data_IF_452084120291
#
_entry.id   IF_452084120291
#
_cell.length_a   1.000
_cell.length_b   1.000
_cell.length_c   1.000
_cell.angle_alpha   90.00
_cell.angle_beta   90.00
_cell.angle_gamma   90.00
#
_symmetry.space_group_name_H-M   'P 1'
#
loop_
_entity.id
_entity.type
_entity.pdbx_description
1 polymer ?
#
# COMPACT_ATOMS: atom_id res chain seq x y z
N UNK A 1 31.84 -46.97 -46.29
CA UNK A 1 31.29 -46.50 -44.79
C UNK A 1 30.99 -45.24 -45.07
N UNK A 2 29.72 -44.73 -43.83
CA UNK A 2 28.75 -43.60 -43.53
C UNK A 2 27.63 -43.56 -44.40
N UNK A 3 26.67 -44.44 -43.57
CA UNK A 3 25.19 -44.22 -44.26
C UNK A 3 24.38 -43.05 -43.28
N UNK A 4 24.31 -42.06 -44.27
CA UNK A 4 23.33 -40.96 -43.83
C UNK A 4 22.01 -41.31 -43.47
N UNK A 5 21.69 -41.22 -42.10
CA UNK A 5 20.47 -41.68 -41.17
C UNK A 5 19.76 -40.47 -42.07
N UNK A 6 18.69 -40.23 -42.24
CA UNK A 6 17.43 -39.62 -42.63
C UNK A 6 16.15 -40.10 -41.81
N UNK A 7 16.15 -39.06 -40.67
CA UNK A 7 15.41 -39.46 -39.52
C UNK A 7 13.89 -39.26 -40.33
N UNK A 8 13.42 -40.32 -40.79
CA UNK A 8 11.67 -39.95 -40.68
C UNK A 8 10.81 -39.57 -39.74
N UNK A 9 9.89 -38.44 -39.85
CA UNK A 9 8.84 -37.89 -38.80
C UNK A 9 8.34 -38.99 -38.36
N UNK A 10 7.71 -39.06 -36.94
CA UNK A 10 7.10 -40.40 -36.59
C UNK A 10 4.98 -40.43 -36.37
N UNK A 11 4.45 -39.47 -37.61
CA UNK A 11 3.48 -39.60 -37.68
C UNK A 11 3.16 -39.64 -39.40
N UNK A 12 3.30 -41.08 -39.69
CA UNK A 12 2.23 -41.80 -41.04
C UNK A 12 2.15 -42.60 -41.41
N UNK A 13 1.69 -43.17 -40.12
CA UNK A 13 1.43 -44.62 -40.24
C UNK A 13 -0.18 -44.89 -39.59
N UNK A 14 -1.00 -44.35 -39.23
CA UNK A 14 -2.96 -44.75 -39.28
C UNK A 14 -3.70 -44.72 -40.95
N UNK A 15 -2.85 -44.59 -41.90
CA UNK A 15 -4.19 -44.94 -42.85
C UNK A 15 -5.63 -46.08 -42.23
N UNK A 16 -6.20 -45.42 -42.11
CA UNK A 16 -7.35 -45.96 -42.74
C UNK A 16 -8.25 -47.46 -42.26
N UNK A 17 -9.09 -46.57 -41.36
CA UNK A 17 -10.59 -47.65 -40.84
C UNK A 17 -12.21 -46.26 -41.23
N UNK A 18 -12.47 -46.04 -42.67
CA UNK A 18 -13.28 -45.41 -42.11
C UNK A 18 -14.84 -46.44 -42.86
N UNK A 19 -16.51 -45.75 -42.35
CA UNK A 19 -16.69 -44.50 -42.21
C UNK A 19 -17.99 -44.25 -41.38
N UNK A 20 -18.74 -43.33 -41.30
CA UNK A 20 -19.73 -42.91 -42.21
C UNK A 20 -19.41 -41.44 -42.13
N UNK A 21 -19.61 -40.77 -43.34
CA UNK A 21 -20.32 -39.60 -43.81
C UNK A 21 -20.30 -38.37 -42.51
N UNK A 22 -19.43 -37.60 -42.68
CA UNK A 22 -19.49 -35.91 -42.47
C UNK A 22 -20.70 -35.68 -43.03
N UNK A 23 -21.79 -35.90 -42.90
CA UNK A 23 -22.57 -34.51 -43.73
C UNK A 23 -22.21 -33.12 -43.31
N UNK A 24 -21.43 -32.73 -44.40
CA UNK A 24 -21.29 -31.23 -44.26
C UNK A 24 -22.90 -30.50 -43.58
N UNK A 25 -22.88 -30.33 -42.84
CA UNK A 25 -23.48 -28.99 -42.29
C UNK A 25 -22.82 -28.43 -43.15
N UNK A 26 -23.83 -27.02 -43.06
CA UNK A 26 -23.68 -26.01 -43.91
C UNK A 26 -22.71 -25.02 -42.66
N UNK A 27 -21.80 -24.55 -43.56
CA UNK A 27 -21.24 -23.08 -42.87
C UNK A 27 -22.41 -22.95 -43.28
N UNK A 28 -23.17 -21.57 -42.22
CA UNK A 28 -24.24 -21.27 -42.36
C UNK A 28 -23.48 -19.64 -41.59
N UNK A 29 -23.21 -18.88 -42.58
CA UNK A 29 -23.05 -17.49 -42.34
C UNK A 29 -24.04 -16.79 -41.31
N UNK A 30 -23.46 -17.10 -40.23
CA UNK A 30 -24.50 -16.38 -39.31
C UNK A 30 -24.31 -14.75 -38.93
N UNK A 31 -25.33 -14.56 -39.32
CA UNK A 31 -25.85 -13.04 -39.41
C UNK A 31 -25.88 -12.20 -38.10
N UNK A 32 -25.67 -11.52 -37.22
CA UNK A 32 -25.38 -11.19 -36.08
C UNK A 32 -26.41 -11.55 -35.06
N UNK A 33 -26.16 -12.65 -34.24
CA UNK A 33 -26.91 -13.23 -33.52
C UNK A 33 -26.71 -12.42 -31.92
N UNK A 34 -27.71 -11.77 -32.11
CA UNK A 34 -28.04 -11.09 -30.77
C UNK A 34 -27.72 -11.71 -29.68
N UNK A 35 -26.56 -11.07 -28.86
CA UNK A 35 -25.55 -12.03 -27.47
C UNK A 35 -26.87 -12.74 -26.97
N UNK A 36 -26.57 -14.06 -26.64
CA UNK A 36 -27.23 -14.41 -25.72
C UNK A 36 -26.90 -13.90 -24.08
N UNK A 37 -27.59 -14.55 -23.09
CA UNK A 37 -27.34 -13.76 -21.70
C UNK A 37 -26.23 -14.53 -21.07
N UNK A 38 -25.44 -15.68 -21.49
CA UNK A 38 -23.91 -16.25 -21.72
C UNK A 38 -22.98 -15.37 -22.24
N UNK A 39 -22.96 -14.57 -23.10
CA UNK A 39 -21.45 -14.01 -23.86
C UNK A 39 -21.49 -12.71 -23.14
N UNK A 40 -23.10 -11.91 -22.43
CA UNK A 40 -22.79 -10.99 -21.74
C UNK A 40 -21.92 -10.90 -20.65
N UNK A 41 -22.49 -12.42 -19.72
CA UNK A 41 -21.50 -12.47 -18.74
C UNK A 41 -19.76 -12.64 -18.99
N UNK A 42 -19.83 -13.68 -20.08
CA UNK A 42 -18.43 -13.76 -20.37
C UNK A 42 -17.45 -12.56 -20.75
N UNK A 43 -18.14 -11.59 -21.54
CA UNK A 43 -17.68 -10.58 -21.94
C UNK A 43 -17.32 -9.66 -20.69
N UNK A 44 -18.28 -9.67 -19.48
CA UNK A 44 -17.93 -8.49 -18.16
C UNK A 44 -16.42 -9.17 -17.56
N UNK A 45 -16.72 -10.59 -17.74
CA UNK A 45 -15.82 -11.51 -17.02
C UNK A 45 -14.18 -11.30 -17.39
N UNK A 46 -13.99 -11.24 -19.01
CA UNK A 46 -13.13 -10.84 -19.63
C UNK A 46 -12.65 -9.55 -19.45
N UNK A 47 -13.79 -8.42 -19.79
CA UNK A 47 -13.16 -7.15 -18.64
C UNK A 47 -12.88 -6.89 -17.53
N UNK A 48 -13.35 -7.45 -16.45
CA UNK A 48 -13.30 -7.68 -15.41
C UNK A 48 -11.66 -8.16 -15.03
N UNK A 49 -11.33 -9.51 -15.61
CA UNK A 49 -9.99 -9.72 -15.66
C UNK A 49 -8.35 -8.61 -16.25
N UNK A 50 -9.09 -8.45 -17.31
CA UNK A 50 -8.64 -7.22 -18.30
C UNK A 50 -7.88 -6.33 -17.28
N UNK A 51 -8.84 -5.52 -16.84
CA UNK A 51 -8.86 -4.74 -15.64
C UNK A 51 -7.72 -4.84 -14.29
N UNK A 52 -8.40 -5.44 -13.80
CA UNK A 52 -7.39 -6.52 -12.82
C UNK A 52 -6.03 -6.73 -12.88
N UNK A 53 -5.58 -7.13 -14.44
CA UNK A 53 -4.82 -7.61 -14.42
C UNK A 53 -3.95 -6.16 -14.84
N UNK A 54 -4.28 -5.59 -15.60
CA UNK A 54 -3.75 -4.04 -15.94
C UNK A 54 -3.36 -3.16 -14.91
N UNK A 55 -4.50 -3.06 -13.78
CA UNK A 55 -3.82 -2.27 -12.71
C UNK A 55 -3.03 -2.91 -11.84
N UNK A 56 -2.47 -4.32 -11.97
CA UNK A 56 -1.48 -5.37 -10.89
C UNK A 56 -0.28 -5.18 -11.92
N UNK A 57 -0.13 -4.88 -12.86
CA UNK A 57 0.64 -4.80 -13.62
C UNK A 57 1.52 -3.39 -13.70
N UNK A 58 0.47 -2.53 -13.87
CA UNK A 58 0.74 -1.01 -13.24
C UNK A 58 1.17 -1.08 -12.36
N UNK A 59 0.78 -1.45 -11.19
CA UNK A 59 1.61 -1.93 -9.29
C UNK A 59 2.58 -2.09 -9.20
N UNK A 60 2.92 -3.45 -10.55
CA UNK A 60 4.06 -4.28 -10.29
C UNK A 60 4.83 -3.21 -10.93
N UNK A 61 5.30 -2.86 -11.67
CA UNK A 61 5.65 -1.76 -12.88
C UNK A 61 6.10 -0.65 -12.05
N UNK A 62 5.34 -0.01 -11.30
CA UNK A 62 5.33 1.25 -10.43
C UNK A 62 6.54 0.88 -8.90
N UNK A 63 5.96 -0.29 -8.59
CA UNK A 63 6.85 -0.91 -7.44
C UNK A 63 8.08 -1.30 -8.05
N UNK A 64 8.42 -1.96 -8.93
CA UNK A 64 9.78 -2.32 -9.53
C UNK A 64 10.83 -1.09 -9.59
N UNK A 65 10.03 -0.11 -10.41
CA UNK A 65 10.70 1.11 -10.92
C UNK A 65 10.97 2.24 -9.99
N UNK A 66 10.27 2.33 -8.78
CA UNK A 66 10.94 2.75 -7.33
C UNK A 66 11.67 2.06 -6.67
N UNK A 67 12.07 0.26 -6.53
CA UNK A 67 13.00 -0.43 -6.27
C UNK A 67 13.87 -0.61 -6.87
N UNK A 68 13.97 -0.17 -7.94
CA UNK A 68 14.99 0.01 -9.02
C UNK A 68 15.91 1.32 -8.45
N UNK A 69 15.02 2.49 -8.69
CA UNK A 69 15.48 3.84 -7.74
C UNK A 69 15.74 3.72 -6.42
N UNK A 70 15.59 3.23 -5.32
CA UNK A 70 15.81 3.18 -4.32
C UNK A 70 17.33 2.67 -4.69
N UNK A 71 17.23 1.19 -4.54
CA UNK A 71 18.34 0.24 -4.90
C UNK A 71 19.90 0.89 -5.65
N UNK A 72 19.31 1.64 -6.48
CA UNK A 72 20.23 2.63 -7.18
C UNK A 72 20.67 4.12 -6.54
N UNK A 73 20.00 4.39 -5.92
CA UNK A 73 20.34 5.29 -4.94
C UNK A 73 21.38 4.62 -3.22
N UNK A 74 20.66 3.46 -3.29
CA UNK A 74 21.21 2.73 -2.46
C UNK A 74 22.97 2.88 -2.30
N UNK A 75 23.31 2.05 -3.52
CA UNK A 75 24.67 2.32 -3.80
C UNK A 75 25.71 2.82 -3.74
N UNK A 76 24.91 4.59 -3.94
CA UNK A 76 25.44 6.30 -3.88
C UNK A 76 25.45 6.21 -2.58
N UNK A 77 24.66 5.70 -1.75
CA UNK A 77 24.78 6.06 -0.04
C UNK A 77 25.94 5.50 0.36
N UNK A 78 25.60 3.82 0.02
CA UNK A 78 27.01 2.58 0.50
C UNK A 78 28.27 2.95 0.53
N UNK A 79 28.71 3.47 -0.89
CA UNK A 79 29.91 4.03 -1.16
C UNK A 79 29.95 5.21 -0.31
N UNK A 80 28.98 6.53 0.11
CA UNK A 80 29.43 7.65 0.17
C UNK A 80 29.76 6.99 2.05
N UNK A 81 28.18 6.27 2.58
CA UNK A 81 28.82 5.68 3.76
C UNK A 81 30.03 4.95 4.20
N UNK A 82 30.48 3.93 3.20
CA UNK A 82 31.52 3.11 3.28
C UNK A 82 32.82 4.16 2.88
N UNK A 83 32.75 5.06 2.13
CA UNK A 83 34.00 6.63 2.56
C UNK A 83 33.81 6.95 3.88
N UNK A 84 32.98 7.07 4.12
CA UNK A 84 32.54 7.88 5.54
C UNK A 84 32.18 7.92 7.07
N UNK A 85 32.68 6.45 7.47
CA UNK A 85 32.06 5.43 8.55
C UNK A 85 33.07 6.58 9.61
N UNK A 86 32.94 6.75 10.87
CA UNK A 86 31.90 7.52 10.89
C UNK A 86 32.53 8.88 12.33
N UNK A 87 31.59 9.83 12.17
CA UNK A 87 31.09 10.26 13.79
C UNK A 87 29.84 9.65 14.21
N UNK A 88 29.65 9.28 15.83
CA UNK A 88 28.22 8.50 15.72
C UNK A 88 27.25 10.19 16.29
N UNK A 89 27.28 11.13 16.05
CA UNK A 89 26.88 12.45 16.51
C UNK A 89 25.18 12.37 15.72
N UNK A 90 24.94 11.83 14.71
CA UNK A 90 23.49 12.07 14.57
C UNK A 90 23.08 10.85 15.08
N UNK A 91 22.32 11.61 16.29
CA UNK A 91 21.61 10.48 17.29
C UNK A 91 19.83 10.43 16.41
N UNK A 92 19.97 10.44 15.60
CA UNK A 92 18.63 10.25 14.71
C UNK A 92 19.22 8.86 13.98
N UNK A 93 18.95 7.79 14.38
CA UNK A 93 19.06 6.77 13.42
C UNK A 93 18.16 6.61 12.65
N UNK A 94 17.83 7.12 11.37
CA UNK A 94 16.45 6.96 10.58
C UNK A 94 16.31 5.46 10.04
N UNK A 95 17.03 4.50 9.91
CA UNK A 95 16.82 3.03 9.91
C UNK A 95 15.67 3.04 10.95
N UNK A 96 16.04 2.56 11.92
CA UNK A 96 15.30 2.25 13.33
C UNK A 96 14.08 2.93 13.48
N UNK A 97 14.29 4.17 13.70
CA UNK A 97 13.21 5.41 13.88
C UNK A 97 12.28 5.24 12.84
N UNK A 98 12.71 4.91 11.34
CA UNK A 98 11.11 5.16 10.18
C UNK A 98 10.30 3.78 10.44
N UNK A 99 10.95 2.39 11.04
CA UNK A 99 10.84 1.14 11.68
C UNK A 99 9.76 1.96 12.77
N UNK A 100 9.93 2.31 13.66
CA UNK A 100 9.09 2.98 14.48
C UNK A 100 7.97 3.60 14.24
N UNK A 101 8.20 4.34 13.66
CA UNK A 101 6.98 5.07 12.43
C UNK A 101 5.70 4.35 11.82
N UNK A 102 6.82 3.09 11.21
CA UNK A 102 6.38 2.32 10.34
C UNK A 102 4.94 1.56 11.27
N UNK A 103 5.57 1.21 12.08
CA UNK A 103 4.76 0.41 13.52
C UNK A 103 3.88 1.03 13.76
N UNK A 104 3.81 2.21 14.01
CA UNK A 104 3.57 2.99 14.69
C UNK A 104 1.87 3.04 13.98
N UNK A 105 2.16 3.46 12.13
CA UNK A 105 0.96 3.64 11.64
C UNK A 105 0.62 2.12 11.62
N UNK A 106 0.95 1.19 11.36
CA UNK A 106 0.18 0.11 11.17
C UNK A 106 -0.55 -0.31 12.74
N UNK A 107 -0.06 0.33 13.81
CA UNK A 107 -1.14 -0.10 15.03
C UNK A 107 -2.09 0.72 14.38
N UNK A 108 -1.68 2.17 14.29
CA UNK A 108 -3.13 2.63 14.04
C UNK A 108 -4.01 2.36 13.26
N UNK A 109 -3.62 1.68 12.29
CA UNK A 109 -4.84 0.73 11.14
C UNK A 109 -5.13 -0.53 11.76
N UNK A 110 -4.66 -1.35 12.45
CA UNK A 110 -5.31 -2.05 13.36
C UNK A 110 -6.71 -1.15 14.27
N UNK A 111 -6.37 -0.39 14.91
CA UNK A 111 -6.98 0.24 15.88
C UNK A 111 -8.30 0.77 14.69
N UNK A 112 -8.17 1.45 13.97
CA UNK A 112 -8.94 2.04 12.93
C UNK A 112 -10.03 0.70 12.14
N UNK A 113 -9.72 -0.40 11.99
CA UNK A 113 -9.75 -1.46 11.50
C UNK A 113 -11.26 -1.61 11.28
N UNK A 114 -12.12 -1.36 12.57
CA UNK A 114 -13.46 -0.90 12.72
C UNK A 114 -14.41 -0.36 12.67
N UNK A 115 -13.55 0.95 11.97
CA UNK A 115 -14.06 2.18 12.13
C UNK A 115 -14.68 2.70 10.77
N UNK A 116 -15.42 3.94 10.39
CA UNK A 116 -15.21 4.40 8.98
C UNK A 116 -14.04 4.28 8.06
N UNK A 117 -14.67 4.46 7.19
CA UNK A 117 -13.37 4.31 5.99
C UNK A 117 -12.65 5.61 5.80
N UNK A 118 -13.30 6.64 6.47
CA UNK A 118 -12.31 7.94 6.19
C UNK A 118 -11.07 7.55 7.78
N UNK A 119 -11.54 7.41 8.83
CA UNK A 119 -10.94 7.02 9.67
C UNK A 119 -9.78 5.92 9.75
N UNK A 120 -10.52 4.83 8.77
CA UNK A 120 -9.38 3.83 8.56
C UNK A 120 -8.32 4.51 7.60
N UNK A 121 -8.45 5.48 6.60
CA UNK A 121 -7.45 6.11 6.13
C UNK A 121 -6.59 6.82 6.87
N UNK A 122 -7.32 8.01 7.72
CA UNK A 122 -6.59 9.11 8.42
C UNK A 122 -5.86 8.46 9.59
N UNK A 123 -6.61 8.05 10.23
CA UNK A 123 -6.03 7.63 11.47
C UNK A 123 -4.25 6.78 11.38
N UNK A 124 -3.91 6.20 10.39
CA UNK A 124 -2.98 5.42 10.29
C UNK A 124 -1.79 6.35 10.13
N UNK A 125 -2.35 7.36 9.25
CA UNK A 125 -1.52 8.44 8.70
C UNK A 125 -1.11 9.77 9.78
N UNK A 126 -1.81 9.79 10.85
CA UNK A 126 -2.07 11.09 11.75
C UNK A 126 -1.13 10.21 12.80
N UNK A 127 -1.52 8.75 12.73
CA UNK A 127 -0.02 7.95 13.95
C UNK A 127 0.97 7.87 13.23
N UNK A 128 1.19 7.88 11.95
CA UNK A 128 2.70 7.51 11.03
C UNK A 128 3.01 8.78 11.72
N UNK A 129 2.57 10.08 10.85
CA UNK A 129 3.51 11.51 11.05
C UNK A 129 3.41 12.02 12.56
N UNK A 130 2.39 11.92 13.46
CA UNK A 130 2.72 11.69 14.93
C UNK A 130 4.63 11.51 15.12
N UNK A 131 4.30 10.18 15.01
CA UNK A 131 5.39 9.54 15.57
C UNK A 131 6.72 9.34 14.83
N UNK A 132 6.88 10.20 13.81
CA UNK A 132 7.66 10.76 12.74
C UNK A 132 8.13 12.20 12.99
N UNK A 133 7.46 12.58 13.56
CA UNK A 133 7.52 13.73 14.15
C UNK A 133 8.55 13.80 15.63
N UNK A 134 8.15 12.73 16.67
CA UNK A 134 8.73 12.19 17.86
C UNK A 134 10.16 11.86 17.88
N UNK A 135 10.01 10.70 16.39
CA UNK A 135 11.24 9.60 16.70
C UNK A 135 12.18 10.57 15.83
N UNK A 136 11.67 11.46 14.61
CA UNK A 136 12.80 11.64 13.75
C UNK A 136 12.77 13.28 13.45
N UNK A 137 12.45 13.99 14.85
CA UNK A 137 12.32 15.60 14.58
C UNK A 137 13.37 15.96 13.79
N UNK A 138 14.46 16.30 13.30
CA UNK A 138 15.52 16.20 12.39
C UNK A 138 15.07 16.31 10.85
N UNK A 139 14.98 15.12 10.78
CA UNK A 139 14.45 14.31 9.86
C UNK A 139 13.34 15.59 8.96
N UNK A 140 12.20 15.62 9.87
CA UNK A 140 10.94 15.73 9.27
C UNK A 140 11.14 17.48 9.42
N UNK A 141 11.90 18.38 9.84
CA UNK A 141 12.46 19.53 9.83
C UNK A 141 12.99 19.54 8.43
N UNK A 142 13.99 18.77 7.80
CA UNK A 142 14.37 18.84 6.66
C UNK A 142 13.60 18.98 5.46
N UNK A 143 12.69 18.10 5.69
CA UNK A 143 11.71 17.44 4.61
C UNK A 143 10.64 18.53 4.57
N UNK A 144 10.57 18.87 5.45
CA UNK A 144 9.29 20.61 5.76
C UNK A 144 10.23 21.66 5.00
N UNK A 145 11.28 21.36 4.79
CA UNK A 145 12.15 22.54 4.56
C UNK A 145 12.45 22.26 3.29
N UNK A 146 12.67 21.41 1.58
CA UNK A 146 12.32 20.95 1.03
C UNK A 146 11.14 21.11 0.47
N UNK A 147 10.15 20.59 1.10
CA UNK A 147 8.76 21.00 0.88
C UNK A 147 8.11 22.28 0.58
N UNK A 148 8.58 23.24 1.43
CA UNK A 148 8.33 24.35 1.51
C UNK A 148 9.46 25.32 0.48
N UNK A 149 10.66 24.23 0.01
CA UNK A 149 11.40 25.38 -1.44
C UNK A 149 10.88 24.39 -2.30
N UNK A 150 10.27 23.53 -2.16
CA UNK A 150 8.96 23.10 -3.54
C UNK A 150 7.46 23.90 -3.81
N UNK A 151 7.15 24.22 -2.86
CA UNK A 151 5.57 25.12 -2.06
C UNK A 151 6.41 26.41 -2.82
N UNK A 152 7.77 26.97 -2.53
CA UNK A 152 7.74 28.44 -3.03
C UNK A 152 7.82 28.64 -4.74
N UNK A 153 8.22 27.55 -5.10
CA UNK A 153 7.85 27.60 -6.93
C UNK A 153 6.43 27.32 -7.36
N UNK A 154 5.82 26.94 -6.49
CA UNK A 154 4.28 27.02 -6.84
C UNK A 154 3.49 27.82 -6.06
N UNK A 155 3.16 28.92 -6.56
CA UNK A 155 2.35 29.88 -6.51
C UNK A 155 0.82 29.58 -5.76
N UNK A 156 0.21 28.78 -5.93
CA UNK A 156 -0.81 28.19 -5.65
C UNK A 156 -0.91 27.70 -4.34
N UNK A 157 -0.15 27.31 -3.67
CA UNK A 157 0.01 25.89 -2.28
C UNK A 157 0.80 27.28 -1.30
N UNK A 158 1.71 28.11 -1.57
CA UNK A 158 2.12 28.93 -0.37
C UNK A 158 1.08 29.78 0.07
N UNK A 159 0.00 29.56 -0.22
CA UNK A 159 -0.91 30.73 0.72
C UNK A 159 -1.71 29.49 1.66
N UNK A 160 -1.88 28.21 1.00
CA UNK A 160 -2.25 27.20 2.12
C UNK A 160 -1.27 27.10 3.45
N UNK A 161 0.01 26.93 3.11
CA UNK A 161 0.89 26.64 4.29
C UNK A 161 0.64 27.82 5.60
N UNK A 162 0.36 29.28 5.18
CA UNK A 162 -0.14 29.94 6.46
C UNK A 162 -1.30 29.50 7.70
N UNK A 163 -2.61 29.16 6.68
CA UNK A 163 -3.46 28.44 6.99
C UNK A 163 -3.40 27.14 7.85
N UNK A 164 -2.46 26.39 7.26
CA UNK A 164 -1.97 25.09 7.77
C UNK A 164 -1.20 25.50 9.32
N UNK A 165 0.12 26.00 9.07
CA UNK A 165 0.18 26.69 10.38
C UNK A 165 -0.76 27.15 11.61
N UNK A 166 -1.45 28.07 11.60
CA UNK A 166 -2.44 28.53 11.86
C UNK A 166 -3.48 27.55 12.51
N UNK A 167 -3.50 26.73 11.85
CA UNK A 167 -4.60 25.22 12.25
C UNK A 167 -4.14 24.81 12.88
N UNK A 168 -2.63 24.25 12.66
CA UNK A 168 -1.78 23.58 13.81
C UNK A 168 -1.22 24.04 14.95
N UNK A 169 -0.94 25.27 15.41
CA UNK A 169 -0.53 26.21 16.46
C UNK A 169 -2.14 25.92 17.35
N UNK A 170 -3.11 26.37 16.55
CA UNK A 170 -4.69 26.53 17.60
C UNK A 170 -5.04 25.11 17.97
N UNK A 171 -5.06 23.69 17.42
CA UNK A 171 -5.17 22.66 17.16
C UNK A 171 -4.15 22.44 18.58
N UNK A 172 -2.48 22.84 18.20
CA UNK A 172 -1.83 21.87 19.81
C UNK A 172 -2.62 22.89 21.11
N UNK A 173 -2.56 24.25 20.84
CA UNK A 173 -3.31 25.12 21.97
C UNK A 173 -4.44 25.21 22.59
N UNK A 174 -5.31 23.96 21.66
CA UNK A 174 -6.96 23.34 21.76
C UNK A 174 -6.61 22.29 22.37
N UNK A 175 -5.43 21.46 22.20
CA UNK A 175 -5.45 19.91 22.59
C UNK A 175 -4.82 19.63 24.24
N UNK A 176 -3.56 21.11 24.74
CA UNK A 176 -3.49 21.57 25.51
C UNK A 176 -4.45 21.99 26.72
N UNK A 177 -5.35 22.34 26.18
CA UNK A 177 -6.57 23.21 26.97
C UNK A 177 -7.51 22.07 27.74
N UNK A 178 -7.30 21.14 26.50
CA UNK A 178 -8.42 19.71 27.16
C UNK A 178 -7.84 18.43 27.62
N UNK A 179 -6.67 19.12 28.32
CA UNK A 179 -5.76 18.16 29.17
C UNK A 179 -6.53 17.43 30.53
N UNK A 180 -7.31 18.39 30.82
CA UNK A 180 -7.77 17.83 32.34
C UNK A 180 -8.86 17.02 31.88
N UNK A 181 -9.90 17.51 30.83
CA UNK A 181 -11.07 16.69 30.53
C UNK A 181 -10.81 15.07 30.25
N UNK A 182 -9.53 14.68 29.65
CA UNK A 182 -9.23 13.72 29.33
C UNK A 182 -8.34 12.60 30.03
N UNK A 183 -7.61 13.76 31.72
CA UNK A 183 -7.37 12.46 32.75
C UNK A 183 -8.47 12.28 33.32
N UNK A 184 -9.44 13.22 33.61
CA UNK A 184 -10.91 12.76 34.12
C UNK A 184 -11.36 11.59 33.64
N UNK A 185 -11.49 11.49 32.15
CA UNK A 185 -11.83 10.32 31.62
C UNK A 185 -11.07 9.30 31.61
N UNK A 186 -10.03 9.22 31.31
CA UNK A 186 -9.27 8.27 32.06
C UNK A 186 -9.16 7.16 33.40
N UNK A 187 -9.46 8.15 33.76
CA UNK A 187 -9.52 8.12 36.35
C UNK A 187 -10.59 7.09 36.04
N UNK A 188 -11.92 8.08 35.27
CA UNK A 188 -13.16 7.17 35.45
C UNK A 188 -13.15 5.81 34.23
N UNK A 189 -12.48 5.83 33.37
CA UNK A 189 -12.33 4.35 33.01
C UNK A 189 -11.55 3.27 33.40
N UNK A 190 -10.67 3.56 34.19
CA UNK A 190 -9.61 3.05 35.13
C UNK A 190 -10.48 2.48 36.20
N UNK A 191 -11.15 3.11 36.55
CA UNK A 191 -12.17 3.02 38.07
C UNK A 191 -13.28 1.66 37.17
N UNK A 192 -13.85 2.20 36.56
CA UNK A 192 -14.82 1.00 35.71
C UNK A 192 -14.12 -0.48 35.17
N UNK A 193 -12.74 -0.25 34.75
CA UNK A 193 -12.50 -1.28 34.46
C UNK A 193 -11.99 -2.02 35.67
N UNK A 194 -11.36 -1.44 36.25
CA UNK A 194 -11.33 -2.05 38.25
C UNK A 194 -12.31 -3.00 38.87
N UNK A 195 -13.26 -1.97 38.64
CA UNK A 195 -14.72 -2.75 39.07
C UNK A 195 -15.44 -4.13 38.12
N UNK A 196 -15.10 -4.03 37.04
CA UNK A 196 -15.84 -5.09 36.21
C UNK A 196 -14.82 -5.83 36.52
N UNK A 197 -13.35 -5.89 36.63
CA UNK A 197 -12.54 -7.14 36.80
C UNK A 197 -12.89 -7.55 38.55
N UNK A 198 -12.91 -6.79 39.57
CA UNK A 198 -13.33 -7.06 41.30
C UNK A 198 -14.99 -7.47 41.45
N UNK A 199 -15.25 -6.95 40.35
CA UNK A 199 -16.95 -7.68 39.98
C UNK A 199 -16.90 -8.83 39.47
N UNK A 200 -15.76 -9.50 38.71
CA UNK A 200 -15.22 -10.41 37.74
C UNK A 200 -15.09 -11.38 39.02
N UNK A 201 -14.07 -11.25 39.58
CA UNK A 201 -13.57 -11.95 40.83
C UNK A 201 -14.16 -12.11 42.03
N UNK A 202 -15.30 -11.26 41.92
CA UNK A 202 -16.25 -11.46 43.40
C UNK A 202 -17.54 -12.42 42.54
N UNK A 203 -17.67 -12.22 41.86
CA UNK A 203 -18.94 -13.70 41.13
C UNK A 203 -18.54 -14.75 40.59
N UNK A 204 -17.04 -15.17 41.06
CA UNK A 204 -16.35 -16.86 41.35
C UNK A 204 -16.53 -17.33 39.87
N UNK A 205 -15.24 -17.41 39.29
CA UNK A 205 -14.05 -18.87 39.61
C UNK A 205 -13.10 -18.31 40.72
#
# INVERSE_FOLDING_TARGET
MSIQLSRKPIYDDLTLLDPPKSSQTPKEDSLPSSPTPTDRLAGQIKHARLFIHAHTVAAEDRLNGFMSAVLHQERSFTQTIASLAPPPEIHERVMPGALYVLVAAMTGSIISRNRNILLRATVPFAVGLGAAWIVLPNTMRNVGNLVWTYEEKVPVISINHMRIRGAAEEGWRQAKIREEATMKWFDERVGESREAVEGWVRKGR
#
